data_IF_606621098715
#
_entry.id   IF_606621098715
#
_cell.length_a   1.000
_cell.length_b   1.000
_cell.length_c   1.000
_cell.angle_alpha   90.00
_cell.angle_beta   90.00
_cell.angle_gamma   90.00
#
_symmetry.space_group_name_H-M   'P 1'
#
loop_
_entity.id
_entity.type
_entity.pdbx_description
1 polymer ?
#
# COMPACT_ATOMS: atom_id res chain seq x y z
N UNK A 1 -10.59 27.20 45.27
CA UNK A 1 -9.64 28.34 44.57
C UNK A 1 -8.97 27.18 43.41
N UNK A 2 -9.78 26.83 42.18
CA UNK A 2 -9.48 26.09 41.01
C UNK A 2 -9.37 26.38 40.07
N UNK A 3 -8.24 26.23 39.53
CA UNK A 3 -8.07 27.05 38.25
C UNK A 3 -8.48 25.98 36.96
N UNK A 4 -9.09 26.90 36.57
CA UNK A 4 -10.51 25.70 35.32
C UNK A 4 -9.09 26.40 33.93
N UNK A 5 -8.16 25.47 33.43
CA UNK A 5 -7.89 25.69 32.08
C UNK A 5 -9.03 25.50 30.75
N UNK A 6 -9.03 26.62 30.21
CA UNK A 6 -9.56 26.32 29.47
C UNK A 6 -8.69 26.13 28.23
N UNK A 7 -9.08 24.77 27.53
CA UNK A 7 -8.26 24.34 26.36
C UNK A 7 -9.30 25.14 25.16
N UNK A 8 -8.82 26.01 24.25
CA UNK A 8 -8.95 26.47 23.15
C UNK A 8 -8.75 25.50 21.80
N UNK A 9 -9.12 24.92 21.51
CA UNK A 9 -9.50 24.17 20.33
C UNK A 9 -8.87 25.10 19.27
N UNK A 10 -7.74 24.28 18.50
CA UNK A 10 -6.86 25.14 17.47
C UNK A 10 -7.20 24.18 15.97
N UNK A 11 -8.74 24.63 15.75
CA UNK A 11 -9.07 24.28 14.02
C UNK A 11 -7.61 25.38 13.72
N UNK A 12 -6.90 24.78 12.98
CA UNK A 12 -6.05 25.50 11.85
C UNK A 12 -6.62 25.06 10.27
N UNK A 13 -7.46 26.04 10.24
CA UNK A 13 -7.94 26.08 8.68
C UNK A 13 -6.78 27.38 8.28
N UNK A 14 -6.04 27.06 7.37
CA UNK A 14 -5.37 28.44 7.03
C UNK A 14 -5.06 27.56 5.50
N UNK A 15 -5.99 28.07 4.19
CA UNK A 15 -5.45 27.62 2.96
C UNK A 15 -4.50 28.85 2.98
N UNK A 16 -3.44 28.86 2.87
CA UNK A 16 -1.90 29.85 1.97
C UNK A 16 -1.77 29.18 0.33
N UNK A 17 -2.27 30.23 -0.81
CA UNK A 17 -2.55 30.02 -1.77
C UNK A 17 -0.91 30.86 -2.05
N UNK A 18 0.04 30.16 -2.79
CA UNK A 18 1.45 31.22 -3.42
C UNK A 18 1.32 30.84 -4.77
N UNK A 19 0.39 31.67 -5.65
CA UNK A 19 0.56 31.32 -7.25
C UNK A 19 2.36 31.35 -7.45
N UNK A 20 3.10 30.81 -7.79
CA UNK A 20 4.31 30.62 -9.12
C UNK A 20 3.89 30.52 -10.12
N UNK A 21 4.49 31.83 -10.52
CA UNK A 21 4.40 31.91 -12.23
C UNK A 21 5.81 32.46 -12.58
N UNK A 22 6.98 31.05 -12.30
CA UNK A 22 7.91 31.21 -13.19
C UNK A 22 8.45 29.81 -14.28
N UNK A 23 7.83 29.68 -15.03
CA UNK A 23 8.44 28.92 -16.17
C UNK A 23 7.57 28.98 -17.56
N UNK A 24 7.35 30.22 -17.81
CA UNK A 24 6.96 31.09 -18.96
C UNK A 24 7.52 32.27 -19.66
N UNK A 25 8.95 31.51 -19.46
CA UNK A 25 9.81 31.97 -20.44
C UNK A 25 11.56 31.12 -20.36
N UNK A 26 11.54 30.39 -22.05
CA UNK A 26 13.11 30.59 -22.38
C UNK A 26 12.65 29.53 -23.49
N UNK A 27 13.03 30.33 -24.35
CA UNK A 27 13.04 29.68 -25.99
C UNK A 27 14.29 29.66 -25.97
N UNK A 28 14.59 28.96 -26.12
CA UNK A 28 15.99 29.06 -27.59
C UNK A 28 16.12 27.67 -28.30
N UNK A 29 16.61 27.66 -29.46
CA UNK A 29 17.01 27.19 -30.35
C UNK A 29 18.48 26.64 -30.37
N UNK A 30 18.64 25.00 -30.76
CA UNK A 30 20.14 24.63 -30.33
C UNK A 30 20.27 23.32 -30.96
N UNK A 31 21.18 22.64 -31.74
CA UNK A 31 20.56 21.45 -32.55
C UNK A 31 22.02 20.62 -31.84
N UNK A 32 22.17 19.37 -32.20
CA UNK A 32 22.62 18.05 -32.14
C UNK A 32 24.09 17.75 -31.64
N UNK A 33 23.36 15.94 -31.78
CA UNK A 33 24.87 15.71 -31.03
C UNK A 33 25.10 14.72 -29.65
N UNK A 34 24.93 13.36 -29.58
CA UNK A 34 24.57 12.10 -30.45
C UNK A 34 25.02 10.80 -29.13
N UNK A 35 24.13 10.06 -29.40
CA UNK A 35 24.35 8.09 -29.46
C UNK A 35 25.25 7.92 -28.14
N UNK A 36 23.95 6.96 -27.36
CA UNK A 36 24.58 5.29 -27.11
C UNK A 36 23.58 4.54 -25.70
N UNK A 37 22.48 4.07 -26.07
CA UNK A 37 22.29 3.32 -25.26
C UNK A 37 21.16 2.92 -25.60
N UNK A 38 20.21 1.87 -26.12
CA UNK A 38 19.30 1.77 -26.28
C UNK A 38 18.68 0.46 -25.07
N UNK A 39 17.51 0.78 -24.44
CA UNK A 39 16.26 0.00 -24.24
C UNK A 39 15.48 -0.12 -24.68
N UNK A 40 14.61 -1.22 -24.58
CA UNK A 40 13.65 -1.31 -25.22
C UNK A 40 12.69 -1.99 -24.44
N UNK A 41 11.36 -1.07 -25.17
CA UNK A 41 10.07 -1.76 -24.06
C UNK A 41 9.19 -0.50 -24.66
N UNK A 42 8.67 -0.35 -25.83
CA UNK A 42 7.93 0.00 -26.39
C UNK A 42 7.39 -0.73 -27.54
N UNK A 43 6.01 -1.28 -27.71
CA UNK A 43 5.42 -1.59 -28.80
C UNK A 43 5.03 -0.92 -29.82
N UNK A 44 6.24 -0.47 -30.59
CA UNK A 44 6.01 0.17 -31.78
C UNK A 44 5.36 -1.07 -33.22
N UNK A 45 4.66 -1.25 -33.22
CA UNK A 45 3.83 -1.09 -34.19
C UNK A 45 4.40 -1.27 -35.49
N UNK A 46 4.91 -1.60 -36.54
CA UNK A 46 5.74 -1.62 -37.55
C UNK A 46 5.24 -0.93 -38.65
N UNK A 47 5.43 0.39 -38.94
CA UNK A 47 5.54 1.46 -40.22
C UNK A 47 5.58 0.67 -41.15
N UNK A 48 4.24 0.38 -42.06
CA UNK A 48 4.35 -0.32 -43.09
C UNK A 48 3.91 1.22 -44.27
N UNK A 49 4.64 1.81 -44.88
CA UNK A 49 4.18 2.69 -46.23
C UNK A 49 4.13 2.10 -47.03
N UNK A 50 2.27 2.80 -47.52
CA UNK A 50 2.00 2.61 -49.14
C UNK A 50 0.73 1.47 -49.01
N UNK A 51 -0.37 2.13 -48.50
CA UNK A 51 -1.68 1.87 -48.86
C UNK A 51 -2.89 1.85 -47.88
N UNK A 52 -3.02 3.64 -48.55
CA UNK A 52 -4.56 4.18 -48.30
C UNK A 52 -5.32 3.80 -46.88
N UNK A 53 -4.97 4.66 -45.70
CA UNK A 53 -5.19 4.95 -44.53
C UNK A 53 -6.79 5.42 -44.06
N UNK A 54 -7.72 4.64 -44.07
CA UNK A 54 -8.92 5.01 -43.96
C UNK A 54 -9.20 5.73 -43.03
N UNK A 55 -8.48 5.41 -41.95
CA UNK A 55 -8.64 6.09 -40.90
C UNK A 55 -7.28 6.98 -40.98
N UNK A 56 -7.00 8.37 -40.63
CA UNK A 56 -5.20 8.66 -40.78
C UNK A 56 -4.59 8.22 -39.29
N UNK A 57 -3.94 8.98 -38.60
CA UNK A 57 -3.85 9.03 -37.44
C UNK A 57 -4.23 9.12 -35.89
N UNK A 58 -4.96 7.49 -35.72
CA UNK A 58 -5.88 7.74 -34.29
C UNK A 58 -5.12 7.82 -33.40
N UNK A 59 -4.49 9.18 -32.93
CA UNK A 59 -3.76 9.30 -31.94
C UNK A 59 -3.93 10.42 -31.24
N UNK A 60 -4.79 10.47 -30.40
CA UNK A 60 -5.22 12.21 -29.47
C UNK A 60 -4.29 12.48 -28.66
N UNK A 61 -2.96 11.54 -28.37
CA UNK A 61 -2.10 11.76 -27.70
C UNK A 61 -2.30 12.13 -26.16
N UNK A 62 -3.73 11.77 -25.62
CA UNK A 62 -3.95 11.46 -23.97
C UNK A 62 -4.01 10.20 -24.10
N UNK A 63 -2.40 9.85 -22.86
CA UNK A 63 -2.07 8.66 -22.43
C UNK A 63 -3.47 8.11 -21.24
N UNK A 64 -4.79 8.84 -21.42
CA UNK A 64 -6.09 8.19 -20.63
C UNK A 64 -7.34 7.63 -21.77
N UNK A 65 -6.80 7.31 -22.65
CA UNK A 65 -7.74 7.00 -23.97
C UNK A 65 -7.06 5.97 -24.59
N UNK A 66 -7.29 4.92 -24.63
CA UNK A 66 -7.04 3.83 -26.09
C UNK A 66 -7.83 4.61 -26.97
N UNK A 67 -6.83 4.31 -28.46
CA UNK A 67 -7.33 4.81 -29.49
C UNK A 67 -7.10 3.65 -30.67
N UNK A 68 -8.10 3.46 -31.34
CA UNK A 68 -7.96 2.70 -32.41
C UNK A 68 -9.31 2.85 -33.60
N UNK A 69 -8.92 2.63 -34.72
CA UNK A 69 -9.50 2.82 -35.63
C UNK A 69 -10.69 1.69 -36.03
N UNK A 70 -11.98 1.65 -35.78
CA UNK A 70 -12.78 0.69 -35.72
C UNK A 70 -13.35 0.86 -37.32
N UNK A 71 -12.75 -0.41 -38.30
CA UNK A 71 -12.66 -0.21 -39.46
C UNK A 71 -14.70 -1.40 -39.90
N UNK A 72 -15.17 -1.94 -38.73
CA UNK A 72 -16.40 -2.33 -38.60
C UNK A 72 -17.65 -1.72 -39.35
N UNK A 73 -17.13 -0.51 -39.49
CA UNK A 73 -18.71 0.07 -40.25
C UNK A 73 -18.25 0.21 -42.10
N UNK A 74 -19.27 1.18 -42.39
CA UNK A 74 -19.31 1.71 -43.86
C UNK A 74 -18.66 2.65 -44.39
N UNK A 75 -18.04 3.29 -43.49
CA UNK A 75 -16.62 4.20 -43.15
C UNK A 75 -15.82 4.37 -41.73
N UNK A 76 -14.15 3.95 -41.81
CA UNK A 76 -13.72 3.46 -40.98
C UNK A 76 -13.86 5.12 -39.97
N UNK A 77 -13.83 4.65 -38.88
CA UNK A 77 -13.71 5.82 -37.15
C UNK A 77 -12.56 5.74 -36.42
N UNK A 78 -12.39 6.64 -35.85
CA UNK A 78 -11.38 6.52 -34.52
C UNK A 78 -12.26 6.51 -33.67
N UNK A 79 -12.32 5.73 -32.59
CA UNK A 79 -12.59 5.20 -30.96
C UNK A 79 -11.73 5.79 -30.51
N UNK A 80 -11.79 6.24 -29.33
CA UNK A 80 -11.16 6.88 -27.94
C UNK A 80 -11.95 5.93 -26.85
N UNK A 81 -11.49 5.04 -26.77
CA UNK A 81 -11.96 4.22 -25.26
C UNK A 81 -11.28 4.44 -23.93
N UNK A 82 -12.24 5.27 -23.02
CA UNK A 82 -11.57 6.01 -22.15
C UNK A 82 -10.72 4.79 -20.91
N UNK A 83 -9.71 5.32 -20.66
CA UNK A 83 -8.43 4.40 -19.71
C UNK A 83 -9.24 4.55 -18.14
N UNK A 84 -9.59 3.95 -17.41
CA UNK A 84 -9.15 4.34 -15.88
C UNK A 84 -7.76 4.47 -15.31
N UNK A 85 -6.54 3.58 -15.62
CA UNK A 85 -5.69 3.50 -15.11
C UNK A 85 -4.63 3.80 -16.25
N UNK A 86 -3.20 4.03 -16.34
CA UNK A 86 -2.44 4.10 -17.40
C UNK A 86 -0.84 4.23 -16.27
N UNK A 87 -0.25 3.24 -17.62
CA UNK A 87 1.38 3.22 -16.80
C UNK A 87 1.92 4.34 -16.62
N UNK A 88 2.75 5.21 -15.79
CA UNK A 88 3.50 6.46 -15.78
C UNK A 88 4.86 6.03 -16.08
N UNK A 89 5.27 5.26 -16.85
CA UNK A 89 6.36 5.04 -17.52
C UNK A 89 7.60 4.31 -16.70
N UNK A 90 7.19 3.89 -15.14
CA UNK A 90 8.08 3.09 -14.55
C UNK A 90 8.09 1.79 -14.64
N UNK A 91 7.96 0.85 -14.58
CA UNK A 91 8.32 -0.33 -14.42
C UNK A 91 9.77 -1.14 -13.62
N UNK A 92 9.65 -1.75 -12.76
CA UNK A 92 10.83 -1.98 -11.98
C UNK A 92 10.68 -4.00 -11.74
N UNK A 93 11.65 -4.30 -12.34
CA UNK A 93 11.91 -6.01 -12.00
C UNK A 93 13.23 -6.22 -10.87
N UNK A 94 13.14 -6.67 -10.29
CA UNK A 94 14.47 -7.27 -9.39
C UNK A 94 14.22 -8.48 -8.80
N UNK A 95 15.21 -9.24 -9.32
CA UNK A 95 15.21 -10.94 -9.09
C UNK A 95 15.82 -11.28 -7.80
N UNK A 96 15.65 -11.79 -6.60
CA UNK A 96 15.95 -12.52 -5.95
C UNK A 96 15.63 -13.66 -4.78
N UNK A 97 16.65 -14.24 -3.96
CA UNK A 97 16.82 -15.63 -3.60
C UNK A 97 15.35 -16.21 -2.70
N UNK A 98 15.19 -15.40 -2.01
CA UNK A 98 13.45 -15.10 -0.98
C UNK A 98 13.10 -14.12 -0.81
N UNK A 99 11.82 -13.54 -0.64
CA UNK A 99 11.11 -11.88 -0.60
C UNK A 99 10.31 -12.39 0.48
N UNK A 100 10.71 -12.13 2.08
CA UNK A 100 9.89 -12.46 2.83
C UNK A 100 8.65 -11.39 2.70
N UNK A 101 9.13 -9.68 2.43
CA UNK A 101 8.00 -9.18 3.52
C UNK A 101 8.72 -7.50 1.91
N UNK A 102 7.49 -6.80 1.83
CA UNK A 102 6.94 -5.66 1.51
C UNK A 102 5.96 -4.57 1.85
N UNK A 103 6.39 -3.10 2.29
CA UNK A 103 5.79 -2.16 3.01
C UNK A 103 5.87 -0.97 1.38
N UNK A 104 4.84 -0.30 1.38
CA UNK A 104 5.01 0.43 0.08
C UNK A 104 4.06 1.65 0.81
N UNK A 105 4.78 3.11 0.81
CA UNK A 105 4.04 4.08 1.29
C UNK A 105 4.45 5.54 0.56
N UNK A 106 3.44 6.61 0.65
CA UNK A 106 3.75 7.51 -0.09
C UNK A 106 3.65 9.11 0.48
N UNK A 107 4.32 10.25 0.24
CA UNK A 107 4.48 11.62 1.01
C UNK A 107 5.05 12.33 0.56
N UNK A 108 4.82 13.31 0.31
CA UNK A 108 5.00 14.83 -0.76
C UNK A 108 5.50 14.25 -1.98
N UNK A 109 4.71 13.52 -2.72
CA UNK A 109 4.57 13.38 -4.25
C UNK A 109 5.78 12.25 -4.34
N UNK A 110 6.59 11.32 -3.36
CA UNK A 110 7.52 10.28 -3.48
C UNK A 110 6.71 9.09 -3.10
N UNK A 111 7.51 8.15 -3.16
CA UNK A 111 6.88 6.38 -2.84
C UNK A 111 8.26 6.10 -1.92
N UNK A 112 8.08 5.49 -1.07
CA UNK A 112 9.06 4.86 0.05
C UNK A 112 9.03 3.11 -0.22
N UNK A 113 9.73 2.49 -0.45
CA UNK A 113 9.21 1.12 -0.21
C UNK A 113 10.51 0.26 0.51
N UNK A 114 10.06 -0.48 1.65
CA UNK A 114 10.66 -1.34 2.64
C UNK A 114 10.90 -2.55 1.91
N UNK A 115 12.21 -3.85 1.52
CA UNK A 115 11.65 -5.17 1.39
C UNK A 115 12.73 -5.37 2.39
N UNK A 116 12.43 -6.69 3.19
CA UNK A 116 13.15 -7.59 3.48
C UNK A 116 13.30 -9.06 2.78
N UNK A 117 14.40 -9.13 2.79
CA UNK A 117 14.82 -10.30 1.55
C UNK A 117 16.15 -11.31 2.16
N UNK A 118 15.93 -12.22 1.67
CA UNK A 118 17.30 -13.22 1.26
C UNK A 118 18.14 -12.66 0.47
N UNK A 119 19.27 -12.46 0.54
CA UNK A 119 20.15 -12.40 -0.37
C UNK A 119 21.43 -12.81 0.05
N UNK A 120 22.07 -14.10 -0.46
CA UNK A 120 23.55 -14.31 -0.94
C UNK A 120 23.30 -15.41 0.79
N UNK A 121 22.62 -16.16 1.47
CA UNK A 121 21.69 -16.73 2.20
C UNK A 121 21.38 -15.86 3.94
N UNK A 122 21.72 -14.30 3.41
CA UNK A 122 21.74 -13.82 4.38
C UNK A 122 20.37 -13.09 4.57
N UNK A 123 19.64 -12.59 5.52
CA UNK A 123 18.31 -11.85 5.33
C UNK A 123 18.68 -10.06 5.76
N UNK A 124 18.58 -9.68 4.88
CA UNK A 124 18.56 -7.86 4.80
C UNK A 124 17.60 -7.62 4.62
N UNK A 125 17.47 -6.03 5.01
CA UNK A 125 16.39 -4.76 5.13
C UNK A 125 16.55 -3.93 4.20
N UNK A 126 16.15 -3.28 3.15
CA UNK A 126 16.46 -1.95 1.91
C UNK A 126 15.61 -1.17 1.74
N UNK A 127 15.88 0.42 2.19
CA UNK A 127 14.83 0.94 1.91
C UNK A 127 15.08 1.79 0.50
N UNK A 128 13.64 2.10 0.30
CA UNK A 128 13.87 2.18 -1.69
C UNK A 128 13.18 4.05 -1.75
N UNK A 129 13.29 4.80 -2.45
CA UNK A 129 12.48 5.80 -2.83
C UNK A 129 12.61 6.25 -4.32
N UNK A 130 11.20 6.55 -4.39
CA UNK A 130 10.68 7.06 -5.67
C UNK A 130 10.10 7.98 -6.50
N UNK A 131 9.58 8.47 -7.88
CA UNK A 131 8.51 9.19 -7.96
C UNK A 131 8.83 10.92 -7.87
N UNK A 132 9.46 11.00 -7.97
CA UNK A 132 10.14 12.94 -8.06
C UNK A 132 9.26 13.26 -9.93
N UNK A 133 8.23 14.39 -9.60
CA UNK A 133 7.95 14.41 -10.98
C UNK A 133 9.15 15.29 -12.17
N UNK A 134 9.07 14.68 -13.25
CA UNK A 134 9.98 15.04 -14.09
C UNK A 134 11.16 13.93 -14.20
N UNK A 135 11.10 13.01 -13.35
CA UNK A 135 12.61 11.90 -12.44
C UNK A 135 11.56 10.71 -13.43
N UNK A 136 11.81 10.16 -14.30
CA UNK A 136 11.29 9.19 -15.57
C UNK A 136 12.37 8.26 -15.00
N UNK A 137 12.39 7.19 -14.27
CA UNK A 137 13.41 5.58 -13.87
C UNK A 137 14.13 5.83 -12.56
N UNK A 138 14.01 7.17 -11.61
CA UNK A 138 14.64 7.36 -10.32
C UNK A 138 14.14 6.19 -9.38
N UNK A 139 14.33 4.76 -9.69
CA UNK A 139 14.52 3.93 -8.21
C UNK A 139 15.78 3.66 -7.54
N UNK A 140 15.80 4.48 -6.23
CA UNK A 140 17.32 4.62 -5.86
C UNK A 140 16.39 3.61 -4.25
N UNK A 141 17.93 3.30 -4.17
CA UNK A 141 18.23 2.89 -2.93
C UNK A 141 18.81 3.46 -2.20
N UNK A 142 17.89 3.88 -0.96
CA UNK A 142 18.32 5.65 -0.14
C UNK A 142 19.01 4.84 1.17
N UNK A 143 18.53 3.91 1.54
CA UNK A 143 19.06 2.82 2.46
C UNK A 143 19.23 1.82 2.99
N UNK A 144 20.15 0.92 3.22
CA UNK A 144 20.30 -0.43 3.78
C UNK A 144 19.97 -1.00 5.46
N UNK A 145 20.07 -1.72 5.73
CA UNK A 145 19.97 -2.35 7.44
C UNK A 145 21.69 -1.82 7.78
N UNK A 146 22.61 -1.94 6.54
CA UNK A 146 23.78 -2.38 7.20
C UNK A 146 24.59 -0.85 7.31
N UNK A 147 23.59 0.45 6.54
CA UNK A 147 24.16 1.70 6.40
C UNK A 147 23.38 2.24 7.74
N UNK A 148 22.34 2.02 8.22
CA UNK A 148 21.34 2.50 9.04
C UNK A 148 22.05 1.96 9.99
N UNK A 149 22.80 0.98 10.51
CA UNK A 149 23.31 0.74 11.98
C UNK A 149 25.22 1.22 11.94
N UNK A 150 25.36 2.07 10.67
CA UNK A 150 26.43 2.96 11.47
C UNK A 150 26.14 3.93 12.27
N UNK A 151 27.05 3.79 13.52
CA UNK A 151 26.99 5.18 14.23
C UNK A 151 26.03 4.97 15.34
N UNK A 152 25.30 4.20 15.55
CA UNK A 152 24.01 3.80 16.06
C UNK A 152 24.01 2.74 17.16
N UNK A 153 23.19 2.71 18.19
CA UNK A 153 22.88 1.45 18.73
C UNK A 153 23.12 0.27 17.59
N UNK A 154 22.93 -0.16 16.52
CA UNK A 154 22.32 -1.18 16.02
C UNK A 154 23.58 -1.62 15.32
N UNK A 155 24.87 -0.98 15.86
CA UNK A 155 25.41 -1.56 14.98
C UNK A 155 25.87 -3.13 15.36
N UNK A 156 26.15 -3.94 16.02
CA UNK A 156 25.71 -5.03 16.64
C UNK A 156 24.67 -5.94 16.47
N UNK A 157 23.66 -5.44 15.59
CA UNK A 157 22.61 -6.07 15.41
C UNK A 157 22.36 -6.76 14.16
N UNK A 158 21.49 -7.55 13.61
CA UNK A 158 20.99 -8.00 12.42
C UNK A 158 19.45 -7.77 11.90
N UNK A 159 18.94 -7.65 11.14
CA UNK A 159 17.47 -7.09 10.98
C UNK A 159 16.84 -8.88 11.16
N UNK A 160 15.67 -8.91 12.26
CA UNK A 160 14.87 -9.73 12.81
C UNK A 160 13.63 -9.84 12.34
N UNK A 161 13.15 -9.00 10.96
CA UNK A 161 11.82 -8.75 10.48
C UNK A 161 11.76 -7.96 9.48
N UNK A 162 10.38 -7.63 8.72
CA UNK A 162 10.69 -6.72 7.74
C UNK A 162 9.92 -5.29 8.93
N UNK A 163 10.00 -4.53 7.92
CA UNK A 163 9.40 -2.73 8.43
C UNK A 163 8.46 -2.57 8.00
N UNK A 164 8.21 -1.66 9.01
CA UNK A 164 6.85 -1.08 8.84
C UNK A 164 7.49 0.46 8.63
N UNK A 165 6.23 0.80 7.47
CA UNK A 165 6.83 2.33 6.98
C UNK A 165 5.58 3.12 7.50
N UNK A 166 5.48 4.60 7.68
CA UNK A 166 4.46 5.65 7.90
C UNK A 166 5.36 6.52 6.88
N UNK A 167 5.03 7.28 6.35
CA UNK A 167 5.49 8.80 5.28
C UNK A 167 4.41 9.56 6.20
N UNK A 168 4.95 10.90 6.77
CA UNK A 168 3.80 12.38 6.57
C UNK A 168 4.76 13.17 6.03
N UNK A 169 3.63 14.51 5.90
CA UNK A 169 4.37 15.52 5.65
C UNK A 169 4.01 16.44 6.59
N UNK A 170 4.93 17.23 7.46
CA UNK A 170 5.75 18.03 8.14
C UNK A 170 5.77 19.51 8.29
N UNK A 171 5.71 19.95 7.80
CA UNK A 171 5.79 21.69 7.50
C UNK A 171 6.33 21.47 6.07
N UNK A 172 5.97 21.25 4.72
CA UNK A 172 6.58 20.82 3.84
C UNK A 172 7.78 19.96 3.60
N UNK A 173 8.12 19.50 4.90
CA UNK A 173 9.24 18.49 4.65
C UNK A 173 9.13 16.93 5.30
N UNK A 174 9.00 15.70 4.39
CA UNK A 174 8.65 14.59 4.66
C UNK A 174 9.58 13.75 5.49
N UNK A 175 8.62 13.55 6.40
CA UNK A 175 9.57 12.59 7.57
C UNK A 175 8.99 10.91 7.38
N UNK A 176 9.51 10.17 7.36
CA UNK A 176 9.36 8.64 7.56
C UNK A 176 9.69 8.44 8.51
N UNK A 177 8.63 7.44 9.16
CA UNK A 177 9.17 6.61 10.72
C UNK A 177 9.19 5.02 9.85
N UNK A 178 10.08 4.44 10.54
CA UNK A 178 10.55 2.73 10.35
C UNK A 178 10.69 2.17 11.74
N UNK A 179 9.73 1.37 11.52
CA UNK A 179 9.76 0.28 12.89
C UNK A 179 10.24 -1.00 12.56
N UNK A 180 10.97 -1.64 13.65
CA UNK A 180 11.62 -3.14 12.78
C UNK A 180 11.99 -3.50 14.18
N UNK A 181 12.35 -5.16 13.87
CA UNK A 181 12.85 -6.08 14.88
C UNK A 181 14.19 -6.38 14.48
N UNK A 182 15.20 -5.70 15.51
CA UNK A 182 16.50 -6.68 15.19
C UNK A 182 16.99 -7.42 16.29
N UNK A 183 18.32 -8.28 16.28
CA UNK A 183 18.76 -8.70 17.26
C UNK A 183 20.21 -9.48 17.17
N UNK A 184 20.94 -9.24 18.11
CA UNK A 184 22.35 -9.69 18.05
C UNK A 184 22.97 -10.54 17.87
N UNK A 185 22.15 -11.77 18.03
CA UNK A 185 22.73 -13.06 17.04
C UNK A 185 21.27 -13.92 16.80
N UNK A 186 21.12 -15.05 16.23
CA UNK A 186 20.27 -15.66 15.30
C UNK A 186 19.89 -16.87 16.57
N UNK A 187 18.64 -16.96 17.16
CA UNK A 187 17.90 -17.32 18.39
C UNK A 187 17.79 -16.12 19.75
N UNK A 188 18.47 -15.42 19.38
CA UNK A 188 17.90 -14.27 20.59
C UNK A 188 16.53 -13.48 20.42
N UNK A 189 16.04 -13.52 21.29
CA UNK A 189 15.14 -12.15 21.40
C UNK A 189 15.55 -11.14 20.80
N UNK A 190 14.56 -10.59 20.07
CA UNK A 190 14.60 -9.21 19.21
C UNK A 190 14.09 -8.27 20.01
N UNK A 191 15.07 -7.24 19.96
CA UNK A 191 14.32 -5.97 20.37
C UNK A 191 13.96 -4.72 19.28
N UNK A 192 13.16 -4.14 19.42
CA UNK A 192 11.97 -3.58 18.21
C UNK A 192 12.77 -1.37 18.38
N UNK A 193 12.16 -1.26 17.02
CA UNK A 193 13.34 -0.06 17.26
C UNK A 193 12.36 1.18 15.86
N UNK A 194 12.23 1.81 16.70
CA UNK A 194 11.63 3.41 15.79
C UNK A 194 12.68 4.10 15.39
N UNK A 195 12.75 4.18 14.01
CA UNK A 195 13.53 5.20 13.55
C UNK A 195 13.26 6.64 12.73
N UNK A 196 13.88 7.73 12.61
CA UNK A 196 12.80 8.75 12.02
C UNK A 196 13.73 9.31 10.79
N UNK A 197 13.38 9.06 9.33
CA UNK A 197 14.23 9.28 8.16
C UNK A 197 13.53 10.60 7.83
N UNK A 198 14.50 11.06 6.74
CA UNK A 198 14.13 12.39 6.06
C UNK A 198 13.91 11.37 4.78
N UNK A 199 13.48 12.45 3.54
CA UNK A 199 13.04 12.79 2.25
C UNK A 199 13.78 11.70 1.60
N UNK A 200 15.07 11.31 1.84
CA UNK A 200 16.50 10.62 1.18
C UNK A 200 16.73 9.37 1.97
N UNK A 201 15.79 8.91 3.28
CA UNK A 201 16.03 7.94 4.07
C UNK A 201 17.41 7.98 5.31
N UNK A 202 17.77 9.27 5.06
CA UNK A 202 19.03 9.60 6.05
C UNK A 202 18.21 9.40 7.64
N UNK A 203 18.84 9.45 8.53
CA UNK A 203 18.23 9.32 10.06
C UNK A 203 18.68 10.51 10.70
N UNK A 204 17.31 11.45 10.98
CA UNK A 204 17.13 12.36 11.64
C UNK A 204 17.55 12.89 12.72
N UNK A 205 18.37 13.25 13.61
CA UNK A 205 18.78 13.03 14.74
C UNK A 205 17.72 14.19 15.72
N UNK A 206 16.86 14.93 15.09
CA UNK A 206 16.15 16.06 15.74
C UNK A 206 14.76 15.73 16.60
N UNK A 207 14.76 15.58 17.74
CA UNK A 207 13.90 15.34 18.69
C UNK A 207 12.86 14.19 19.27
N UNK A 208 12.82 12.94 18.40
CA UNK A 208 12.65 11.97 18.90
C UNK A 208 13.84 11.07 18.75
N UNK A 209 15.51 11.56 19.25
CA UNK A 209 16.50 11.07 19.19
C UNK A 209 16.46 9.55 19.00
N UNK A 210 16.69 8.75 18.49
CA UNK A 210 16.41 7.33 18.12
C UNK A 210 15.85 6.31 19.81
N UNK A 211 14.56 6.81 19.86
CA UNK A 211 14.37 6.20 20.52
C UNK A 211 13.77 4.41 20.71
N UNK A 212 14.84 3.93 21.29
CA UNK A 212 14.91 3.17 21.48
C UNK A 212 13.73 2.41 22.45
N UNK A 213 13.20 2.46 21.88
CA UNK A 213 11.97 1.30 22.65
C UNK A 213 12.66 0.06 23.19
N UNK A 214 13.08 0.23 24.29
CA UNK A 214 13.35 -1.14 24.79
C UNK A 214 12.15 -1.60 24.84
N UNK A 215 10.96 -2.50 23.96
CA UNK A 215 9.85 -2.98 24.22
C UNK A 215 10.18 -4.38 25.44
N UNK A 216 9.55 -4.79 25.86
CA UNK A 216 9.50 -6.11 26.18
C UNK A 216 10.16 -7.39 25.51
N UNK A 217 11.73 -7.43 25.78
CA UNK A 217 12.42 -8.64 25.22
C UNK A 217 11.20 -9.91 24.02
N UNK A 218 10.97 -9.62 22.87
CA UNK A 218 10.02 -10.68 21.98
C UNK A 218 10.68 -11.78 22.04
N UNK A 219 10.26 -13.42 22.58
CA UNK A 219 10.43 -14.22 21.11
C UNK A 219 10.36 -13.99 20.16
N UNK A 220 10.88 -14.07 19.51
CA UNK A 220 11.09 -13.74 17.76
C UNK A 220 9.92 -14.87 17.40
N UNK A 221 8.86 -14.08 16.79
CA UNK A 221 8.09 -14.87 15.97
C UNK A 221 8.26 -14.99 14.19
N UNK A 222 8.06 -15.93 13.87
CA UNK A 222 8.52 -16.19 12.40
C UNK A 222 8.91 -14.92 11.59
N UNK A 223 10.16 -14.96 11.06
CA UNK A 223 10.49 -13.90 10.59
C UNK A 223 9.74 -12.66 9.33
N UNK A 224 8.66 -13.90 8.58
CA UNK A 224 7.42 -12.99 8.03
C UNK A 224 6.65 -12.10 8.43
N UNK A 225 6.44 -12.05 9.54
CA UNK A 225 5.58 -10.77 10.80
C UNK A 225 6.35 -9.59 10.84
N UNK A 226 5.38 -8.59 9.99
CA UNK A 226 5.61 -7.36 9.83
C UNK A 226 4.79 -6.66 11.03
N UNK A 227 5.63 -5.72 11.82
CA UNK A 227 5.14 -4.92 11.77
C UNK A 227 4.14 -3.64 11.32
N UNK A 228 2.67 -2.97 11.61
CA UNK A 228 1.89 -1.96 11.08
C UNK A 228 2.76 -0.80 11.72
N UNK A 229 2.82 0.27 11.04
CA UNK A 229 2.85 1.87 11.55
C UNK A 229 2.06 2.38 10.93
N UNK A 230 0.89 3.20 11.91
CA UNK A 230 -0.05 4.57 11.16
C UNK A 230 -0.11 5.61 12.11
N UNK A 231 -0.82 6.74 11.78
CA UNK A 231 -1.25 7.87 12.30
C UNK A 231 -2.57 7.65 12.45
N UNK A 232 -2.76 8.20 13.96
CA UNK A 232 -4.20 8.56 14.48
C UNK A 232 -4.41 9.87 15.54
N UNK A 233 -4.81 10.63 15.16
CA UNK A 233 -5.05 11.96 16.12
C UNK A 233 -4.07 12.58 16.10
N UNK A 234 -2.65 12.40 15.19
CA UNK A 234 -1.24 12.80 15.03
C UNK A 234 0.06 12.18 16.34
N UNK A 235 -0.87 10.69 16.81
CA UNK A 235 0.04 9.71 17.53
C UNK A 235 0.36 9.43 16.79
N UNK A 236 1.59 8.88 16.27
CA UNK A 236 2.08 7.46 15.74
C UNK A 236 1.72 6.37 16.38
N UNK A 237 1.37 5.11 16.09
CA UNK A 237 1.02 4.11 16.65
C UNK A 237 1.80 2.72 15.83
N UNK A 238 2.14 1.84 16.67
CA UNK A 238 2.85 0.37 16.22
C UNK A 238 2.04 -0.60 16.61
N UNK A 239 1.50 -1.37 15.65
CA UNK A 239 1.12 -2.92 15.91
C UNK A 239 2.03 -4.03 15.42
N UNK A 240 2.09 -5.29 16.47
CA UNK A 240 3.22 -6.09 15.95
C UNK A 240 2.26 -7.38 16.33
N UNK A 241 2.51 -8.59 15.58
CA UNK A 241 1.83 -9.63 15.85
C UNK A 241 2.67 -10.60 16.34
N UNK A 242 2.47 -11.07 17.53
CA UNK A 242 3.49 -12.40 18.28
C UNK A 242 2.62 -13.35 17.54
N UNK A 243 3.28 -14.84 18.72
CA UNK A 243 2.70 -16.25 17.96
C UNK A 243 1.28 -16.24 18.51
N UNK A 244 1.10 -15.37 20.36
CA UNK A 244 -0.10 -15.81 20.85
C UNK A 244 -1.06 -13.79 21.39
N UNK A 245 -0.49 -13.63 20.27
CA UNK A 245 -1.25 -11.99 20.91
C UNK A 245 -0.43 -11.25 19.72
N UNK A 246 -1.84 -9.57 19.56
CA UNK A 246 -1.29 -9.04 18.45
C UNK A 246 -1.20 -7.95 19.80
N UNK A 247 -0.06 -7.28 19.61
CA UNK A 247 0.71 -5.78 20.46
C UNK A 247 0.34 -4.28 19.80
N UNK A 248 -0.14 -3.84 20.91
CA UNK A 248 -0.30 -2.66 20.24
C UNK A 248 0.10 -1.45 21.16
N UNK A 249 0.73 0.25 20.75
CA UNK A 249 1.37 0.43 21.58
C UNK A 249 1.36 2.05 21.30
N UNK A 250 0.56 3.33 21.35
CA UNK A 250 1.12 4.21 20.84
C UNK A 250 2.27 4.64 21.59
N UNK A 251 3.09 5.18 20.25
CA UNK A 251 4.60 6.36 20.46
C UNK A 251 4.26 7.62 20.88
N UNK A 252 3.75 7.94 22.52
CA UNK A 252 3.76 8.58 22.97
C UNK A 252 4.35 8.32 24.51
N UNK A 253 4.36 9.77 25.39
CA UNK A 253 5.07 9.50 26.65
C UNK A 253 4.65 8.33 27.71
N UNK A 254 3.68 8.12 27.52
CA UNK A 254 3.02 6.97 28.32
C UNK A 254 3.00 5.70 27.90
N UNK A 255 3.46 5.21 26.33
CA UNK A 255 3.85 3.85 25.93
C UNK A 255 2.81 3.01 26.77
N UNK A 256 1.38 2.84 26.61
CA UNK A 256 0.36 2.31 27.15
C UNK A 256 -0.08 1.03 26.03
N UNK A 257 1.00 0.10 26.08
CA UNK A 257 0.41 -0.87 25.55
C UNK A 257 -0.59 -1.63 25.86
N UNK A 258 -1.15 -2.07 24.53
CA UNK A 258 -2.37 -2.73 25.01
C UNK A 258 -2.29 -3.84 24.01
N UNK A 259 -3.12 -5.14 24.40
CA UNK A 259 -2.97 -6.83 23.52
C UNK A 259 -4.12 -6.97 23.47
N UNK A 260 -4.23 -7.85 22.50
CA UNK A 260 -5.21 -8.83 21.65
C UNK A 260 -4.80 -10.27 21.91
N UNK A 261 -5.01 -10.64 23.13
CA UNK A 261 -4.54 -12.52 22.99
C UNK A 261 -5.66 -13.34 22.30
N UNK A 262 -5.06 -13.96 21.28
CA UNK A 262 -5.81 -14.54 20.17
C UNK A 262 -4.57 -15.92 20.13
N UNK A 263 -5.20 -17.07 19.86
CA UNK A 263 -4.14 -17.89 19.30
C UNK A 263 -4.04 -18.06 17.87
N UNK A 264 -2.64 -17.87 17.60
CA UNK A 264 -2.27 -17.99 16.14
C UNK A 264 -2.68 -16.88 15.19
N UNK A 265 -2.48 -15.40 15.50
CA UNK A 265 -2.64 -14.13 14.91
C UNK A 265 -2.02 -14.33 13.70
N UNK A 266 -2.55 -14.16 12.19
CA UNK A 266 -1.92 -14.88 10.79
C UNK A 266 -1.76 -13.15 10.24
N UNK A 267 -2.22 -12.19 10.52
CA UNK A 267 -2.14 -10.61 9.74
C UNK A 267 -3.01 -9.69 10.69
N UNK A 268 -2.47 -8.42 10.58
CA UNK A 268 -2.91 -7.05 11.08
C UNK A 268 -3.34 -6.15 9.86
N UNK A 269 -4.26 -4.90 10.66
CA UNK A 269 -4.19 -4.09 9.88
C UNK A 269 -4.80 -2.67 10.54
N UNK A 270 -4.12 -1.75 10.21
CA UNK A 270 -4.98 -0.44 10.90
C UNK A 270 -6.49 -0.02 11.11
N UNK A 271 -6.77 0.37 11.88
CA UNK A 271 -8.07 1.19 11.95
C UNK A 271 -8.30 2.20 13.21
N UNK A 272 -8.96 3.33 13.08
CA UNK A 272 -9.07 3.66 13.47
C UNK A 272 -10.55 4.20 13.79
N UNK A 273 -10.75 5.30 14.91
CA UNK A 273 -12.48 6.68 14.42
C UNK A 273 -11.92 7.56 14.29
N UNK A 274 -10.98 8.13 14.11
CA UNK A 274 -9.73 9.07 14.18
C UNK A 274 -9.26 9.71 15.12
N UNK A 275 -9.65 9.16 15.90
CA UNK A 275 -9.26 9.70 18.02
C UNK A 275 -8.88 8.42 18.52
N UNK A 276 -9.27 7.39 18.66
CA UNK A 276 -8.60 6.22 19.18
C UNK A 276 -8.02 5.38 17.88
N UNK A 277 -6.75 4.52 18.01
CA UNK A 277 -6.36 3.81 17.46
C UNK A 277 -6.78 2.54 17.57
N UNK A 278 -6.50 1.43 16.63
CA UNK A 278 -7.58 0.35 16.39
C UNK A 278 -7.54 -0.19 15.45
N UNK A 279 -7.49 -1.45 14.99
CA UNK A 279 -6.90 -2.97 14.72
C UNK A 279 -8.04 -3.87 13.83
N UNK A 280 -8.13 -4.49 12.85
CA UNK A 280 -7.92 -5.57 12.39
C UNK A 280 -7.10 -6.76 12.66
N UNK A 281 -7.42 -8.29 13.24
CA UNK A 281 -6.54 -8.93 13.40
C UNK A 281 -7.86 -10.21 13.10
N UNK A 282 -6.29 -10.99 12.32
CA UNK A 282 -7.12 -12.14 11.17
C UNK A 282 -6.39 -13.65 12.26
N UNK A 283 -7.11 -15.00 12.30
CA UNK A 283 -6.13 -15.83 12.92
C UNK A 283 -6.72 -17.20 11.97
N UNK A 284 -6.81 -18.28 12.41
CA UNK A 284 -6.91 -19.32 11.70
C UNK A 284 -8.31 -19.91 11.28
N UNK A 285 -9.18 -18.96 12.36
CA UNK A 285 -10.24 -19.55 12.74
C UNK A 285 -10.90 -18.18 13.27
N UNK A 286 -10.43 -17.30 13.16
CA UNK A 286 -10.99 -15.77 13.87
C UNK A 286 -10.83 -14.47 12.41
N UNK A 287 -11.67 -13.86 12.90
CA UNK A 287 -11.49 -12.14 12.23
C UNK A 287 -12.15 -11.29 13.40
N UNK A 288 -11.34 -10.38 13.84
CA UNK A 288 -11.67 -9.82 15.28
C UNK A 288 -11.09 -8.19 14.98
N UNK A 289 -12.13 -7.27 15.19
CA UNK A 289 -11.94 -5.72 15.40
C UNK A 289 -11.57 -5.40 16.82
N UNK A 290 -10.91 -4.52 16.96
CA UNK A 290 -10.76 -3.77 18.11
C UNK A 290 -10.21 -2.36 18.58
N UNK A 291 -10.85 -1.17 19.25
CA UNK A 291 -10.01 0.06 19.03
C UNK A 291 -9.48 0.28 20.48
N UNK A 292 -8.87 1.15 20.91
CA UNK A 292 -8.31 0.90 22.06
C UNK A 292 -9.50 1.17 22.94
N UNK A 293 -9.05 0.70 23.93
CA UNK A 293 -9.59 0.62 25.24
C UNK A 293 -11.14 0.27 25.09
N UNK A 294 -11.85 -0.37 23.61
CA UNK A 294 -12.26 -1.20 23.74
C UNK A 294 -12.30 -2.50 23.88
N UNK A 295 -13.92 -3.39 23.63
CA UNK A 295 -13.28 -4.60 23.87
C UNK A 295 -13.50 -5.16 22.25
N UNK A 296 -12.54 -6.38 22.33
CA UNK A 296 -13.05 -6.68 20.70
C UNK A 296 -13.92 -7.40 20.16
N UNK A 297 -14.12 -7.47 18.80
CA UNK A 297 -15.31 -7.59 18.42
C UNK A 297 -15.06 -8.57 17.12
N UNK A 298 -16.38 -9.56 17.41
CA UNK A 298 -15.73 -10.57 15.68
C UNK A 298 -16.21 -10.06 14.54
N UNK A 299 -16.13 -9.82 13.69
CA UNK A 299 -15.76 -9.36 11.88
C UNK A 299 -16.51 -10.99 11.66
N UNK A 300 -17.75 -10.92 11.13
CA UNK A 300 -18.64 -12.51 10.38
C UNK A 300 -17.62 -12.05 9.22
N UNK A 301 -17.01 -13.82 9.07
CA UNK A 301 -16.74 -14.37 7.69
C UNK A 301 -17.95 -14.50 6.74
N UNK A 302 -17.69 -14.24 6.05
CA UNK A 302 -18.91 -14.51 4.64
C UNK A 302 -18.59 -15.40 3.48
N UNK A 303 -17.38 -16.03 3.74
CA UNK A 303 -16.88 -17.42 3.19
C UNK A 303 -17.41 -18.47 3.93
N UNK A 304 -18.06 -19.43 3.36
CA UNK A 304 -18.53 -20.47 3.76
C UNK A 304 -17.70 -21.53 4.48
N UNK A 305 -16.32 -21.46 3.87
CA UNK A 305 -15.27 -22.62 3.87
C UNK A 305 -14.40 -21.99 5.10
N UNK A 306 -14.14 -21.62 6.61
CA UNK A 306 -13.62 -21.56 8.15
C UNK A 306 -12.55 -22.41 7.89
N UNK A 307 -12.25 -23.62 7.32
CA UNK A 307 -11.43 -25.05 7.58
C UNK A 307 -9.64 -24.69 7.71
N UNK A 308 -9.63 -23.31 6.60
CA UNK A 308 -8.44 -22.99 5.85
C UNK A 308 -7.76 -22.14 6.45
N UNK A 309 -6.69 -21.62 6.65
CA UNK A 309 -5.61 -20.63 7.44
C UNK A 309 -6.16 -19.46 6.73
N UNK A 310 -6.20 -18.28 7.12
CA UNK A 310 -5.97 -16.96 6.69
C UNK A 310 -4.32 -16.53 6.51
N UNK A 311 -3.90 -16.14 5.75
CA UNK A 311 -2.93 -16.04 5.07
C UNK A 311 -2.39 -14.70 5.18
N UNK A 312 -3.04 -13.44 5.19
CA UNK A 312 -3.11 -12.34 5.28
C UNK A 312 -4.64 -11.40 5.34
N UNK A 313 -3.84 -10.21 6.17
CA UNK A 313 -5.21 -8.97 6.16
C UNK A 313 -4.30 -7.53 5.50
N UNK A 314 -5.60 -6.81 5.55
CA UNK A 314 -5.45 -5.37 5.54
C UNK A 314 -6.30 -4.32 5.57
N UNK A 315 -6.54 -2.87 5.63
CA UNK A 315 -7.68 -2.16 5.43
C UNK A 315 -6.94 -1.15 4.79
N UNK A 316 -8.14 -0.29 4.44
CA UNK A 316 -8.38 1.29 3.88
C UNK A 316 -9.06 2.16 4.64
N UNK A 317 -8.78 3.26 4.71
CA UNK A 317 -9.47 4.20 5.49
C UNK A 317 -10.93 4.30 4.18
N UNK A 318 -11.90 4.56 4.27
CA UNK A 318 -12.87 5.12 3.73
C UNK A 318 -12.83 6.86 3.87
N UNK A 319 -13.54 7.27 4.69
CA UNK A 319 -13.45 8.64 5.53
C UNK A 319 -13.90 8.39 6.51
N UNK A 320 -13.36 9.46 7.70
CA UNK A 320 -14.13 9.34 9.39
C UNK A 320 -13.64 7.65 9.76
N UNK A 321 -14.65 7.66 10.72
CA UNK A 321 -14.16 5.83 11.36
C UNK A 321 -14.62 4.90 10.35
N UNK A 322 -14.92 4.78 8.86
CA UNK A 322 -15.27 3.75 8.06
C UNK A 322 -14.42 3.79 7.29
N UNK A 323 -14.39 2.07 7.11
CA UNK A 323 -13.07 1.49 6.69
C UNK A 323 -13.41 0.39 5.79
N UNK A 324 -12.52 -0.21 4.57
CA UNK A 324 -12.74 -1.31 3.94
C UNK A 324 -11.69 -1.76 5.38
N UNK A 325 -12.40 -3.17 5.33
CA UNK A 325 -11.14 -4.44 5.88
C UNK A 325 -11.41 -5.46 4.76
N UNK A 326 -10.19 -6.60 4.74
CA UNK A 326 -9.63 -7.72 3.77
C UNK A 326 -8.98 -8.27 4.69
N UNK A 327 -9.30 -9.60 3.99
CA UNK A 327 -8.51 -10.88 4.42
C UNK A 327 -8.69 -11.85 3.62
N UNK A 328 -7.48 -12.65 3.27
CA UNK A 328 -7.47 -13.99 2.22
C UNK A 328 -7.24 -15.31 3.34
N UNK A 329 -8.32 -16.24 2.93
CA UNK A 329 -8.04 -17.80 3.67
C UNK A 329 -7.31 -19.05 2.17
N UNK A 330 -6.69 -18.86 2.60
CA UNK A 330 -6.06 -20.49 1.32
C UNK A 330 -7.17 -21.11 0.95
N UNK A 331 -6.88 -21.82 0.51
CA UNK A 331 -7.46 -23.44 0.19
C UNK A 331 -6.27 -24.32 -0.61
N UNK A 332 -7.12 -25.58 -0.29
CA UNK A 332 -5.97 -26.43 -1.12
C UNK A 332 -4.68 -26.01 -2.43
N UNK A 333 -6.28 -25.56 -3.42
CA UNK A 333 -5.62 -25.22 -4.66
C UNK A 333 -5.72 -23.76 -5.23
N UNK A 334 -6.91 -22.91 -4.19
CA UNK A 334 -7.18 -21.61 -4.89
C UNK A 334 -6.87 -20.69 -3.51
N UNK A 335 -6.90 -19.31 -3.73
CA UNK A 335 -7.46 -18.38 -2.19
C UNK A 335 -8.46 -17.27 -2.42
N UNK A 336 -9.38 -17.35 -0.97
CA UNK A 336 -10.61 -16.50 -1.46
C UNK A 336 -10.51 -15.51 -0.47
N UNK A 337 -10.88 -14.25 -0.89
CA UNK A 337 -10.63 -12.95 -0.15
C UNK A 337 -11.86 -12.19 0.47
N UNK A 338 -11.89 -11.82 1.31
CA UNK A 338 -13.18 -11.27 1.90
C UNK A 338 -12.65 -10.12 2.14
N UNK A 339 -13.96 -9.06 1.39
CA UNK A 339 -13.44 -7.83 1.70
C UNK A 339 -15.27 -7.32 2.35
N UNK A 340 -15.06 -7.01 3.87
CA UNK A 340 -15.89 -6.10 4.30
C UNK A 340 -15.60 -4.63 4.59
N UNK A 341 -17.05 -3.73 4.70
CA UNK A 341 -17.35 -2.39 5.25
C UNK A 341 -16.69 -2.38 7.11
N UNK A 342 -16.30 -1.51 7.49
CA UNK A 342 -16.41 -1.55 9.17
C UNK A 342 -16.16 -0.32 9.41
N UNK A 343 -17.69 -0.24 10.31
CA UNK A 343 -17.53 1.09 11.30
C UNK A 343 -17.03 1.21 11.99
N UNK A 344 -16.23 2.01 12.63
CA UNK A 344 -15.85 2.10 14.01
C UNK A 344 -16.31 3.14 14.75
N UNK A 345 -15.63 2.71 16.02
CA UNK A 345 -16.10 4.13 17.37
C UNK A 345 -15.54 3.55 18.51
N UNK A 346 -15.88 4.14 19.57
CA UNK A 346 -15.39 4.28 20.28
C UNK A 346 -16.02 2.65 21.23
N UNK A 347 -16.60 2.06 21.09
CA UNK A 347 -17.32 0.89 21.66
C UNK A 347 -16.54 0.19 20.64
N UNK A 348 -16.02 0.23 19.48
CA UNK A 348 -15.31 -1.04 18.81
C UNK A 348 -15.54 -0.93 17.44
N UNK A 349 -15.55 -1.93 15.90
CA UNK A 349 -15.49 -2.03 15.03
C UNK A 349 -16.59 -2.75 14.15
N UNK A 350 -17.77 -2.02 14.03
CA UNK A 350 -19.05 -2.89 13.54
C UNK A 350 -19.09 -3.30 12.07
N UNK A 351 -18.83 -4.57 11.94
CA UNK A 351 -19.21 -5.20 10.13
C UNK A 351 -20.71 -5.55 10.19
N UNK A 352 -21.11 -5.34 8.95
CA UNK A 352 -22.04 -5.81 8.34
C UNK A 352 -22.36 -7.03 8.67
N UNK A 353 -23.50 -7.86 9.32
CA UNK A 353 -23.66 -9.70 9.51
C UNK A 353 -23.46 -10.09 7.99
N UNK A 354 -23.28 -10.99 7.67
CA UNK A 354 -23.16 -11.66 6.18
C UNK A 354 -25.39 -12.16 6.28
N UNK A 355 -25.65 -11.38 4.80
CA UNK A 355 -26.79 -12.58 4.44
C UNK A 355 -27.04 -13.73 4.81
N UNK A 356 -28.18 -14.37 4.37
CA UNK A 356 -28.30 -15.69 4.18
C UNK A 356 -27.76 -16.09 3.05
N UNK A 357 -27.25 -15.21 2.39
CA UNK A 357 -26.18 -15.31 1.09
C UNK A 357 -24.54 -15.98 1.60
N UNK A 358 -24.26 -16.76 1.59
CA UNK A 358 -22.52 -16.83 1.64
C UNK A 358 -22.54 -16.26 0.09
N UNK A 359 -21.19 -15.31 0.99
CA UNK A 359 -20.58 -14.23 -0.33
C UNK A 359 -19.84 -15.32 -0.78
N UNK A 360 -19.77 -15.82 -2.29
CA UNK A 360 -18.67 -16.50 -3.08
C UNK A 360 -17.19 -15.39 -2.89
N UNK A 361 -17.06 -15.66 -2.22
CA UNK A 361 -15.32 -14.49 -2.50
C UNK A 361 -14.91 -15.07 -3.95
N UNK A 362 -14.17 -13.86 -4.64
CA UNK A 362 -13.69 -14.04 -5.46
C UNK A 362 -12.95 -15.23 -5.99
N UNK A 363 -13.23 -16.88 -6.46
CA UNK A 363 -11.85 -17.55 -6.55
C UNK A 363 -10.31 -16.96 -7.17
N UNK A 364 -9.52 -17.62 -6.39
CA UNK A 364 -8.28 -16.91 -6.98
C UNK A 364 -7.70 -15.99 -7.12
N UNK A 365 -8.52 -15.18 -6.08
CA UNK A 365 -7.52 -13.61 -5.73
C UNK A 365 -7.33 -14.05 -4.56
N UNK A 366 -5.53 -13.66 -4.18
CA UNK A 366 -5.04 -13.71 -2.87
C UNK A 366 -4.28 -12.61 -2.59
N UNK A 367 -4.16 -12.18 -1.79
CA UNK A 367 -3.82 -11.16 -0.87
C UNK A 367 -4.09 -9.35 -1.42
N UNK A 368 -5.41 -9.29 -1.65
CA UNK A 368 -4.95 -8.21 -2.44
C UNK A 368 -5.07 -6.76 -1.74
N UNK A 369 -4.50 -5.83 -2.94
CA UNK A 369 -4.43 -4.60 -1.56
C UNK A 369 -5.26 -2.96 -2.36
N UNK A 370 -5.57 -3.11 -1.03
CA UNK A 370 -6.38 -1.69 -1.64
C UNK A 370 -5.97 -0.50 -1.22
N UNK A 371 -5.63 0.70 -1.70
CA UNK A 371 -5.58 2.07 -1.44
C UNK A 371 -6.82 3.35 -1.82
N UNK A 372 -7.09 4.18 -0.84
CA UNK A 372 -8.36 4.78 -1.05
C UNK A 372 -7.62 6.45 -1.30
N UNK A 373 -8.48 7.30 -2.50
CA UNK A 373 -8.09 8.55 -2.75
C UNK A 373 -9.59 9.40 -2.59
N UNK A 374 -9.61 10.44 -2.02
CA UNK A 374 -10.54 11.53 -1.87
C UNK A 374 -10.16 12.88 -2.76
N UNK A 375 -10.34 13.21 -3.51
CA UNK A 375 -9.41 14.29 -5.01
C UNK A 375 -10.86 15.78 -3.64
N UNK A 376 -9.70 16.79 -4.18
CA UNK A 376 -10.35 18.04 -3.41
C UNK A 376 -11.56 18.73 -4.57
N UNK A 377 -11.17 18.17 -5.83
CA UNK A 377 -12.28 18.57 -6.37
C UNK A 377 -13.80 18.14 -6.73
N UNK A 378 -13.60 16.92 -6.10
CA UNK A 378 -14.91 16.21 -5.67
C UNK A 378 -14.93 15.82 -4.63
N UNK A 379 -14.97 16.02 -3.27
CA UNK A 379 -14.83 15.45 -1.83
C UNK A 379 -15.65 14.92 -1.69
N UNK A 380 -16.98 14.23 -2.57
CA UNK A 380 -17.98 13.94 -1.97
C UNK A 380 -17.50 12.46 -3.08
N UNK A 381 -16.57 12.16 -3.62
CA UNK A 381 -16.19 11.23 -4.35
C UNK A 381 -14.86 10.21 -4.03
N UNK A 382 -14.73 9.18 -3.48
CA UNK A 382 -13.89 8.51 -2.78
C UNK A 382 -13.31 7.58 -4.14
N UNK A 383 -11.92 7.54 -4.82
CA UNK A 383 -11.50 6.39 -5.55
C UNK A 383 -11.18 5.82 -4.75
N UNK A 384 -10.86 3.90 -4.91
CA UNK A 384 -10.66 3.17 -4.17
C UNK A 384 -9.76 2.26 -6.10
N UNK A 385 -8.41 2.47 -5.79
CA UNK A 385 -7.66 1.74 -6.46
C UNK A 385 -6.95 0.23 -6.02
N UNK A 386 -7.46 -1.03 -6.32
CA UNK A 386 -6.83 -2.18 -6.02
C UNK A 386 -6.00 -2.94 -6.90
N UNK A 387 -5.39 -3.70 -6.55
CA UNK A 387 -4.28 -4.72 -7.41
C UNK A 387 -4.68 -5.71 -6.61
N UNK A 388 -5.32 -6.38 -7.62
CA UNK A 388 -5.74 -7.91 -7.50
C UNK A 388 -4.97 -8.85 -7.96
N UNK A 389 -3.94 -9.40 -7.55
CA UNK A 389 -3.28 -10.90 -7.88
C UNK A 389 -4.32 -11.91 -8.59
N UNK A 390 -4.20 -12.38 -9.32
CA UNK A 390 -5.27 -13.24 -9.96
C UNK A 390 -4.01 -14.19 -10.53
N UNK A 391 -4.38 -15.80 -9.91
CA UNK A 391 -3.65 -16.68 -9.76
C UNK A 391 -3.74 -17.76 -10.69
N UNK A 392 -4.73 -17.36 -11.83
CA UNK A 392 -4.92 -18.31 -12.73
C UNK A 392 -5.18 -18.48 -13.92
N UNK A 393 -4.98 -17.24 -14.22
CA UNK A 393 -4.16 -16.50 -16.03
C UNK A 393 -3.28 -17.02 -16.40
N UNK A 394 -2.83 -17.78 -16.85
CA UNK A 394 -1.31 -18.53 -18.13
C UNK A 394 -0.97 -17.12 -19.04
N UNK A 395 0.24 -16.03 -18.70
CA UNK A 395 0.81 -16.03 -17.61
C UNK A 395 0.27 -15.09 -16.36
N UNK A 396 0.40 -15.68 -15.57
CA UNK A 396 0.04 -14.96 -14.01
C UNK A 396 0.06 -13.60 -14.16
N UNK A 397 -0.99 -12.84 -13.75
CA UNK A 397 -1.64 -11.10 -13.96
C UNK A 397 -1.64 -10.45 -12.79
N UNK A 398 -1.21 -9.62 -12.63
CA UNK A 398 -1.15 -8.67 -11.98
C UNK A 398 -3.02 -7.95 -12.14
N UNK A 399 -3.89 -7.65 -11.67
CA UNK A 399 -5.24 -6.54 -12.31
C UNK A 399 -5.08 -5.89 -11.57
N UNK A 400 -4.98 -4.68 -11.98
CA UNK A 400 -5.60 -3.30 -11.41
C UNK A 400 -6.89 -3.08 -12.10
N UNK A 401 -7.45 -2.14 -11.24
CA UNK A 401 -8.92 -1.64 -11.53
C UNK A 401 -9.12 -0.41 -10.27
N UNK A 402 -9.51 1.01 -10.49
CA UNK A 402 -9.92 1.98 -9.86
C UNK A 402 -11.72 1.88 -10.04
N UNK A 403 -11.84 1.63 -8.60
CA UNK A 403 -13.18 1.77 -8.83
C UNK A 403 -14.12 3.50 -7.82
N UNK A 404 -15.16 4.23 -8.12
CA UNK A 404 -15.48 4.87 -7.37
C UNK A 404 -16.69 4.74 -6.46
N UNK A 405 -16.35 5.15 -5.83
CA UNK A 405 -17.60 5.22 -4.59
C UNK A 405 -18.21 6.85 -4.61
N UNK A 406 -19.15 6.83 -5.00
CA UNK A 406 -20.19 8.67 -4.43
C UNK A 406 -20.25 7.98 -2.84
N UNK A 407 -19.94 9.45 -1.92
CA UNK A 407 -20.37 9.14 -0.57
C UNK A 407 -21.47 9.98 -0.33
N UNK A 408 -22.76 9.45 -0.06
CA UNK A 408 -23.71 10.25 0.61
C UNK A 408 -23.84 10.63 2.09
N UNK A 409 -23.92 11.87 1.93
CA UNK A 409 -23.95 12.28 3.39
C UNK A 409 -22.40 11.69 4.49
N UNK A 410 -20.92 11.37 3.53
CA UNK A 410 -20.02 11.03 4.26
C UNK A 410 -19.93 9.84 4.35
N UNK A 411 -20.94 8.55 3.92
CA UNK A 411 -21.19 7.45 4.28
C UNK A 411 -20.50 6.82 2.48
N UNK A 412 -20.31 5.56 2.44
CA UNK A 412 -20.22 4.78 0.61
C UNK A 412 -21.32 4.12 0.59
N UNK A 413 -22.19 4.44 -0.17
CA UNK A 413 -23.09 3.97 -1.05
C UNK A 413 -23.19 2.44 -1.03
N UNK A 414 -23.35 1.33 -0.75
CA UNK A 414 -23.13 0.05 -0.12
C UNK A 414 -23.11 -1.17 -1.19
N UNK A 415 -23.28 -0.35 -2.25
CA UNK A 415 -23.63 -1.67 -3.83
C UNK A 415 -22.44 -1.78 -4.55
N UNK A 416 -21.22 -0.68 -4.23
CA UNK A 416 -19.85 -0.88 -5.36
C UNK A 416 -19.30 -1.67 -5.38
N UNK A 417 -18.85 -2.86 -4.92
CA UNK A 417 -18.09 -4.03 -4.54
C UNK A 417 -18.05 -5.43 -4.84
N UNK A 418 -19.52 -5.88 -4.91
CA UNK A 418 -20.13 -7.32 -4.72
C UNK A 418 -19.15 -8.02 -5.99
N UNK A 419 -19.26 -7.87 -7.15
CA UNK A 419 -18.96 -8.97 -8.47
C UNK A 419 -17.67 -8.73 -9.07
N UNK A 420 -16.79 -9.43 -8.48
CA UNK A 420 -15.93 -9.64 -9.60
C UNK A 420 -15.64 -11.61 -9.58
N UNK A 421 -16.21 -12.31 -10.59
CA UNK A 421 -15.85 -13.55 -10.61
C UNK A 421 -15.05 -14.40 -11.47
N UNK A 422 -14.06 -15.01 -11.32
CA UNK A 422 -12.94 -15.81 -12.15
C UNK A 422 -12.51 -17.28 -11.83
N UNK A 423 -12.68 -17.61 -13.08
CA UNK A 423 -12.24 -19.31 -13.12
C UNK A 423 -10.63 -19.53 -12.75
N UNK A 424 -10.19 -20.51 -12.34
CA UNK A 424 -8.69 -20.87 -12.04
C UNK A 424 -8.39 -22.19 -11.72
N UNK A 425 -7.14 -22.62 -12.23
CA UNK A 425 -6.15 -23.64 -12.19
C UNK A 425 -4.80 -23.45 -11.23
N UNK A 426 -4.18 -24.69 -10.82
CA UNK A 426 -2.86 -24.15 -9.88
C UNK A 426 -2.19 -23.70 -10.83
N UNK A 427 -1.10 -22.82 -10.59
CA UNK A 427 0.19 -22.96 -10.40
C UNK A 427 1.04 -21.94 -9.77
N UNK A 428 2.49 -22.23 -9.48
CA UNK A 428 3.35 -21.70 -8.67
C UNK A 428 3.57 -20.52 -9.75
N UNK A 429 3.93 -19.33 -9.04
CA UNK A 429 4.15 -18.37 -9.96
C UNK A 429 3.41 -17.15 -10.05
N UNK A 430 2.30 -17.07 -8.91
CA UNK A 430 1.65 -15.59 -9.01
C UNK A 430 1.86 -14.69 -8.09
N UNK A 431 1.64 -12.95 -8.67
CA UNK A 431 1.51 -12.30 -7.19
C UNK A 431 1.22 -12.19 -6.01
N UNK A 432 2.29 -12.17 -4.79
CA UNK A 432 1.47 -12.04 -3.85
C UNK A 432 2.29 -10.97 -2.80
N UNK A 433 1.66 -10.82 -1.47
CA UNK A 433 2.11 -9.68 -0.87
C UNK A 433 2.04 -8.40 -1.87
N UNK A 434 1.04 -7.58 -2.17
CA UNK A 434 0.87 -6.66 -2.82
C UNK A 434 0.38 -5.83 -1.76
N UNK A 435 1.67 -4.42 -2.17
CA UNK A 435 1.26 -3.29 -1.65
C UNK A 435 0.70 -1.77 -2.77
N UNK A 436 0.36 -0.93 -2.00
CA UNK A 436 -0.54 -0.54 -3.23
C UNK A 436 -0.36 1.34 -1.63
N UNK A 437 0.20 2.37 -2.51
CA UNK A 437 0.20 3.58 -2.20
C UNK A 437 0.04 4.68 -3.13
N UNK A 438 -1.09 5.93 -3.05
CA UNK A 438 -1.48 6.82 -3.64
C UNK A 438 -0.89 7.96 -3.56
N UNK A 439 0.26 8.57 -4.03
CA UNK A 439 0.86 9.81 -3.82
C UNK A 439 0.06 11.11 -5.13
N UNK A 440 -0.33 12.19 -3.99
CA UNK A 440 -0.83 13.39 -4.75
C UNK A 440 -2.29 12.95 -5.03
N UNK A 441 -3.03 13.73 -6.21
CA UNK A 441 -4.62 13.34 -6.63
C UNK A 441 -4.69 12.03 -7.64
N UNK A 442 -3.88 11.96 -8.45
CA UNK A 442 -4.17 11.00 -10.18
C UNK A 442 -2.31 9.91 -9.89
N UNK A 443 -2.04 10.22 -8.84
CA UNK A 443 -0.57 9.23 -8.86
C UNK A 443 -0.74 7.64 -7.83
N UNK A 444 -0.29 6.34 -8.58
CA UNK A 444 0.05 5.37 -7.35
C UNK A 444 1.13 4.86 -8.03
N UNK A 445 1.17 4.22 -7.27
CA UNK A 445 2.50 3.01 -7.66
C UNK A 445 2.02 1.72 -6.43
N UNK A 446 2.28 0.58 -7.24
CA UNK A 446 1.92 -0.82 -6.89
C UNK A 446 3.26 -1.64 -6.55
N UNK A 447 3.86 -2.24 -5.52
CA UNK A 447 4.68 -3.20 -5.21
C UNK A 447 4.05 -4.26 -4.95
N UNK A 448 4.75 -5.87 -5.42
CA UNK A 448 4.18 -7.30 -5.45
C UNK A 448 5.60 -7.76 -5.67
N UNK A 449 5.70 -9.33 -4.61
CA UNK A 449 6.64 -10.32 -5.08
C UNK A 449 5.74 -11.33 -6.19
N UNK A 450 6.59 -11.33 -7.19
CA UNK A 450 6.37 -12.68 -7.88
C UNK A 450 7.40 -14.02 -7.73
N UNK A 451 6.28 -14.68 -7.04
CA UNK A 451 7.36 -16.09 -7.12
C UNK A 451 7.87 -16.52 -8.12
N UNK A 452 8.60 -17.41 -8.66
CA UNK A 452 9.56 -17.83 -9.76
C UNK A 452 10.00 -19.39 -9.02
N UNK A 453 9.98 -20.40 -10.19
CA UNK A 453 10.32 -21.84 -10.03
C UNK A 453 11.72 -21.72 -8.98
N UNK A 454 12.31 -20.49 -9.36
CA UNK A 454 14.23 -20.74 -8.60
C UNK A 454 14.38 -19.52 -7.88
N UNK A 455 13.34 -18.72 -7.50
CA UNK A 455 13.70 -17.73 -6.34
C UNK A 455 11.85 -16.54 -6.36
N UNK A 456 12.26 -15.29 -6.29
CA UNK A 456 11.33 -14.25 -5.75
C UNK A 456 11.87 -13.01 -7.00
N UNK A 457 10.63 -12.42 -7.52
CA UNK A 457 11.09 -11.20 -8.40
C UNK A 457 10.13 -10.30 -7.42
N UNK A 458 10.75 -9.01 -7.41
CA UNK A 458 10.16 -7.87 -6.81
C UNK A 458 10.19 -6.56 -7.94
N UNK A 459 8.30 -6.97 -7.86
CA UNK A 459 7.98 -5.85 -9.19
C UNK A 459 7.51 -4.80 -8.53
N UNK A 460 7.92 -3.48 -9.08
CA UNK A 460 7.33 -2.29 -8.67
C UNK A 460 6.96 -1.19 -9.84
N UNK A 461 5.79 -0.99 -9.97
CA UNK A 461 5.26 0.02 -10.96
C UNK A 461 4.37 1.26 -10.84
N UNK A 462 4.91 2.27 -11.49
CA UNK A 462 3.60 3.53 -11.13
C UNK A 462 3.12 3.61 -12.12
N UNK A 463 1.74 4.05 -11.69
CA UNK A 463 0.36 3.95 -12.76
C UNK A 463 -0.46 5.83 -12.37
N UNK A 464 -1.22 6.23 -13.08
CA UNK A 464 -1.86 7.40 -13.24
C UNK A 464 -3.24 7.19 -13.42
N UNK A 465 -4.32 7.75 -12.26
CA UNK A 465 -5.44 7.63 -12.43
C UNK A 465 -5.99 8.59 -13.80
N UNK A 466 -6.73 7.92 -14.87
CA UNK A 466 -7.44 8.40 -15.58
C UNK A 466 -8.94 8.70 -14.94
N UNK A 467 -9.27 10.14 -14.89
CA UNK A 467 -10.41 10.58 -14.07
C UNK A 467 -10.99 11.31 -15.74
N UNK A 468 -12.50 10.19 -16.21
CA UNK A 468 -13.19 10.85 -17.01
C UNK A 468 -13.38 12.76 -16.19
N UNK A 469 -12.31 13.34 -16.84
CA UNK A 469 -12.21 14.88 -16.78
C UNK A 469 -14.19 15.14 -16.89
N UNK A 470 -14.76 15.92 -15.82
CA UNK A 470 -16.03 16.44 -15.89
C UNK A 470 -16.58 17.14 -16.89
N UNK A 471 -16.71 16.58 -17.65
CA UNK A 471 -17.45 17.39 -19.07
C UNK A 471 -18.59 18.21 -18.73
#
# INVERSE_FOLDING_TARGET
MTLALVSAGLWMGACSFVLDFDSLQDDDEGADGGAGGTASGGSGGTGGLDGGTACGVCDDRDPCTKDFCDTSGDAPTCVYEPQHVVPDGMSISQPLEDIHNINLVSAGGKFYLSRFAREGGKDDLSLWTFGRSGDAESFVEGARFSTLRKGTPLAAYEPASGAGLLAIVENLTTRLYLVLAARTQTNQDADVYLMALDENLEIVSDGLGNLSLTLPKFAVPDLTRNPIIWLTGGTVNVGWLTRVSALFFPLDDSMRSWSMTTANPRGLAPLDDGTHPGILVVGDDFVRTQIEGGTPVPVASCIGDKSQPVTGAGSTRITGSYWYGWWTRGQDDSAISDVTPLACGVGGCLAPTCGNEDRKGSPGTRNPAFASIQREIEPNVLNIVSAIPNIGVEPPKLELSVSSIRLVSGKPDAEVLANTTLDMADEVGAPDNAKIAVSGEDKFAVAWVQRQANGAELRVERYRMCYPDAQ
#
